data_IF_227685053026
#
_entry.id   IF_227685053026
#
_cell.length_a   1.000
_cell.length_b   1.000
_cell.length_c   1.000
_cell.angle_alpha   90.00
_cell.angle_beta   90.00
_cell.angle_gamma   90.00
#
_symmetry.space_group_name_H-M   'P 1'
#
loop_
_entity.id
_entity.type
_entity.pdbx_description
1 polymer ?
#
# COMPACT_ATOMS: atom_id res chain seq x y z
N UNK A 1 -7.27 -1.02 -18.77
CA UNK A 1 -6.55 -2.56 -19.06
C UNK A 1 -7.12 -3.45 -18.22
N UNK A 2 -6.88 -3.47 -16.64
CA UNK A 2 -6.89 -4.17 -15.97
C UNK A 2 -8.31 -4.43 -15.37
N UNK A 3 -9.54 -3.89 -15.92
CA UNK A 3 -10.62 -3.49 -14.97
C UNK A 3 -11.70 -4.69 -15.93
N UNK A 4 -10.84 -5.20 -16.67
CA UNK A 4 -12.35 -6.42 -17.49
C UNK A 4 -10.80 -7.82 -16.64
N UNK A 5 -10.40 -7.99 -15.95
CA UNK A 5 -9.85 -9.31 -15.01
C UNK A 5 -11.11 -9.54 -13.68
N UNK A 6 -10.99 -10.57 -14.29
CA UNK A 6 -11.45 -11.57 -13.37
C UNK A 6 -10.46 -11.73 -11.67
N UNK A 7 -9.71 -10.88 -11.23
CA UNK A 7 -9.27 -10.74 -10.02
C UNK A 7 -9.83 -10.16 -8.56
N UNK A 8 -9.74 -10.92 -7.77
CA UNK A 8 -9.78 -10.54 -6.41
C UNK A 8 -9.14 -9.21 -5.39
N UNK A 9 -7.88 -9.27 -5.57
CA UNK A 9 -6.83 -8.27 -5.68
C UNK A 9 -6.29 -7.58 -6.82
N UNK A 10 -5.89 -6.35 -6.69
CA UNK A 10 -4.74 -6.03 -7.68
C UNK A 10 -3.31 -5.11 -6.77
N UNK A 11 -2.43 -5.45 -7.25
CA UNK A 11 -1.15 -5.00 -6.68
C UNK A 11 -0.64 -4.13 -7.32
N UNK A 12 0.12 -2.60 -6.31
CA UNK A 12 -0.14 -1.42 -7.21
C UNK A 12 1.55 -1.27 -6.59
N UNK A 13 2.11 -0.51 -7.43
CA UNK A 13 3.69 0.04 -6.74
C UNK A 13 3.50 1.40 -6.91
N UNK A 14 4.54 2.14 -5.94
CA UNK A 14 4.72 3.01 -5.10
C UNK A 14 4.30 4.36 -6.29
N UNK A 15 4.47 4.31 -7.46
CA UNK A 15 4.44 5.24 -8.67
C UNK A 15 3.26 5.53 -8.75
N UNK A 16 2.05 5.33 -8.16
CA UNK A 16 0.55 5.63 -8.18
C UNK A 16 0.23 5.43 -6.79
N UNK A 17 -0.79 6.83 -6.03
CA UNK A 17 -1.78 6.48 -4.81
C UNK A 17 -2.71 5.37 -5.07
N UNK A 18 -3.03 4.79 -4.09
CA UNK A 18 -3.89 3.43 -4.04
C UNK A 18 -5.03 4.26 -4.32
N UNK A 19 -5.13 5.21 -3.54
CA UNK A 19 -6.67 6.11 -3.79
C UNK A 19 -7.15 6.38 -5.72
N UNK A 20 -6.24 6.50 -5.99
CA UNK A 20 -5.87 7.26 -7.70
C UNK A 20 -6.93 5.59 -8.52
N UNK A 21 -6.01 4.97 -8.19
CA UNK A 21 -6.08 3.42 -8.81
C UNK A 21 -7.70 2.68 -8.75
N UNK A 22 -7.87 3.07 -7.38
CA UNK A 22 -9.15 2.25 -6.94
C UNK A 22 -10.35 3.25 -7.32
N UNK A 23 -10.32 4.52 -7.75
CA UNK A 23 -11.02 5.19 -8.39
C UNK A 23 -11.00 4.89 -9.66
N UNK A 24 -9.72 4.42 -10.17
CA UNK A 24 -10.23 4.29 -12.07
C UNK A 24 -10.75 2.98 -11.86
N UNK A 25 -10.71 1.83 -10.79
CA UNK A 25 -11.50 0.60 -10.93
C UNK A 25 -12.96 0.72 -10.89
N UNK A 26 -13.68 1.73 -9.95
CA UNK A 26 -14.59 2.34 -9.62
C UNK A 26 -15.33 2.82 -11.20
N UNK A 27 -14.95 3.26 -12.29
CA UNK A 27 -15.42 4.02 -13.26
C UNK A 27 -15.95 2.74 -14.05
N UNK A 28 -15.13 1.71 -13.85
CA UNK A 28 -15.02 0.34 -14.56
C UNK A 28 -15.81 -0.69 -14.10
N UNK A 29 -16.69 -0.50 -12.97
CA UNK A 29 -17.74 -1.42 -12.08
C UNK A 29 -17.12 -1.95 -10.95
N UNK A 30 -15.99 -1.73 -11.09
CA UNK A 30 -14.92 -2.74 -9.85
C UNK A 30 -14.92 -2.17 -8.39
N UNK A 31 -16.11 -2.00 -8.24
CA UNK A 31 -15.85 -1.12 -6.54
C UNK A 31 -15.52 -1.65 -5.38
N UNK A 32 -15.59 -3.26 -5.53
CA UNK A 32 -15.29 -4.48 -4.47
C UNK A 32 -14.12 -5.09 -4.48
N UNK A 33 -13.28 -4.77 -5.80
CA UNK A 33 -12.06 -4.67 -5.73
C UNK A 33 -10.99 -4.58 -4.09
N UNK A 34 -9.92 -5.69 -3.77
CA UNK A 34 -9.09 -5.30 -3.30
C UNK A 34 -7.78 -4.95 -3.64
N UNK A 35 -7.17 -4.09 -2.99
CA UNK A 35 -5.92 -3.52 -3.63
C UNK A 35 -4.49 -3.58 -2.86
N UNK A 36 -3.45 -4.01 -2.96
CA UNK A 36 -2.38 -4.29 -2.65
C UNK A 36 -1.35 -3.43 -2.46
N UNK A 37 -0.55 -2.92 -1.91
CA UNK A 37 0.77 -2.28 -2.12
C UNK A 37 0.69 -1.46 -0.86
N UNK A 38 1.61 0.32 -1.26
CA UNK A 38 2.65 -0.16 -2.30
C UNK A 38 3.49 1.07 -1.97
N UNK A 39 4.33 0.81 -0.85
CA UNK A 39 5.73 1.07 0.30
C UNK A 39 6.50 0.84 -1.13
N UNK A 40 7.73 1.93 -1.82
CA UNK A 40 8.70 1.41 -2.53
C UNK A 40 10.07 0.75 -1.30
N UNK A 41 10.39 -0.26 -2.19
CA UNK A 41 11.27 -1.07 -1.28
C UNK A 41 12.22 -0.77 -0.61
N UNK A 42 13.03 0.70 -1.48
CA UNK A 42 13.84 1.53 -0.92
C UNK A 42 13.76 1.95 0.10
N UNK A 43 12.31 2.49 0.80
CA UNK A 43 12.42 3.33 1.75
C UNK A 43 12.66 2.23 2.96
N UNK A 44 12.86 1.02 2.92
CA UNK A 44 13.00 -0.28 3.85
C UNK A 44 14.29 -0.30 4.27
N UNK A 45 14.87 0.89 3.64
CA UNK A 45 16.50 0.52 3.91
C UNK A 45 16.92 2.01 4.86
N UNK A 46 15.73 3.06 5.24
CA UNK A 46 15.72 3.82 6.11
C UNK A 46 15.62 3.61 7.45
N UNK A 47 15.55 3.91 8.75
CA UNK A 47 15.53 4.00 9.69
C UNK A 47 14.08 4.32 9.90
N UNK A 48 13.35 3.75 10.82
CA UNK A 48 12.08 3.87 11.27
C UNK A 48 11.36 5.34 11.13
N UNK A 49 11.77 6.16 11.68
CA UNK A 49 11.40 7.78 11.88
C UNK A 49 11.47 8.20 10.46
N UNK A 50 12.28 8.07 9.68
CA UNK A 50 12.17 8.48 8.04
C UNK A 50 10.91 7.39 7.41
N UNK A 51 11.32 6.25 7.54
CA UNK A 51 10.18 5.57 6.70
C UNK A 51 8.77 5.39 7.14
N UNK A 52 8.59 5.99 8.42
CA UNK A 52 7.39 6.44 8.68
C UNK A 52 6.47 7.14 8.61
N UNK A 53 7.14 7.86 7.90
CA UNK A 53 6.27 9.71 7.20
C UNK A 53 5.83 8.90 5.71
N UNK A 54 6.60 8.16 5.42
CA UNK A 54 6.05 7.59 3.70
C UNK A 54 5.12 6.28 3.91
N UNK A 55 4.66 6.00 5.16
CA UNK A 55 4.03 4.61 5.87
C UNK A 55 2.72 5.62 5.78
N UNK A 56 2.61 6.53 6.07
CA UNK A 56 1.96 7.71 6.83
C UNK A 56 1.26 8.15 5.79
N UNK A 57 1.80 8.29 4.44
CA UNK A 57 1.02 8.97 3.25
C UNK A 57 0.13 7.48 2.88
N UNK A 58 0.77 6.56 2.86
CA UNK A 58 -0.10 5.51 2.28
C UNK A 58 -1.11 5.15 2.81
N UNK A 59 -1.15 5.42 4.22
CA UNK A 59 -2.04 4.88 5.04
C UNK A 59 -2.92 6.13 5.61
N UNK A 60 -2.99 7.11 5.10
CA UNK A 60 -3.80 8.49 5.34
C UNK A 60 -4.70 8.36 4.11
N UNK A 61 -3.74 8.05 2.69
CA UNK A 61 -4.30 8.00 1.56
C UNK A 61 -5.56 6.84 1.70
N UNK A 62 -5.19 5.48 2.13
CA UNK A 62 -6.12 4.73 2.32
C UNK A 62 -7.31 5.17 3.31
N UNK A 63 -6.79 5.54 4.85
CA UNK A 63 -7.85 6.13 5.31
C UNK A 63 -9.04 6.91 4.52
N UNK A 64 -9.19 7.52 4.12
CA UNK A 64 -9.53 8.73 3.15
C UNK A 64 -10.29 8.20 2.15
N UNK A 65 -10.01 7.01 1.80
CA UNK A 65 -10.53 6.34 0.55
C UNK A 65 -11.68 5.21 1.75
N UNK A 66 -12.81 4.60 0.25
CA UNK A 66 -13.65 4.02 0.38
C UNK A 66 -13.12 2.23 0.25
N UNK A 67 -12.10 2.22 -0.01
CA UNK A 67 -11.00 0.92 0.51
C UNK A 67 -10.69 0.53 1.54
N UNK A 68 -11.12 1.50 2.49
CA UNK A 68 -9.94 1.17 3.46
C UNK A 68 -10.29 -0.19 4.49
N UNK A 69 -11.15 -1.05 4.04
CA UNK A 69 -11.68 -2.71 4.24
C UNK A 69 -11.22 -3.60 3.46
N UNK A 70 -10.36 -3.19 2.22
CA UNK A 70 -10.47 -3.93 1.39
C UNK A 70 -8.38 -3.13 0.81
N UNK A 71 -7.93 -3.72 2.49
CA UNK A 71 -6.18 -3.20 1.70
C UNK A 71 -5.71 -3.60 2.22
N UNK A 72 -4.34 -4.24 1.51
CA UNK A 72 -3.39 -4.96 2.05
C UNK A 72 -2.13 -4.27 1.97
N UNK A 73 -1.59 -3.87 3.01
CA UNK A 73 -0.12 -3.16 3.29
C UNK A 73 1.22 -3.73 3.03
N UNK A 74 1.40 -3.65 1.66
CA UNK A 74 2.93 -3.75 1.19
C UNK A 74 3.58 -3.46 0.30
N UNK A 75 4.64 -3.78 0.20
CA UNK A 75 6.02 -3.14 -0.62
C UNK A 75 4.79 -3.50 -1.89
N UNK A 76 5.78 -2.58 -2.96
CA UNK A 76 5.42 -2.15 -4.41
C UNK A 76 6.22 -3.71 -5.07
N UNK A 77 7.53 -3.97 -4.76
CA UNK A 77 8.10 -4.95 -5.01
C UNK A 77 8.88 -5.53 -3.93
N UNK A 78 9.56 -6.36 -4.54
CA UNK A 78 10.56 -7.57 -3.68
C UNK A 78 11.70 -6.08 -2.78
N UNK A 79 11.97 -6.95 -1.42
CA UNK A 79 13.36 -6.10 -0.84
C UNK A 79 14.50 -6.18 -1.88
N UNK A 80 14.97 -5.59 -0.71
CA UNK A 80 16.49 -5.55 -1.26
C UNK A 80 17.35 -6.16 -0.62
N UNK A 81 18.60 -6.41 -0.55
CA UNK A 81 19.86 -6.95 0.21
C UNK A 81 20.10 -5.89 1.10
N UNK A 82 19.96 -4.43 0.96
CA UNK A 82 19.87 -3.86 1.69
C UNK A 82 18.97 -3.73 2.79
N UNK A 83 17.57 -4.32 2.88
CA UNK A 83 16.83 -4.05 3.60
C UNK A 83 17.03 -3.62 5.50
N UNK A 84 16.89 -2.82 6.21
CA UNK A 84 16.68 -3.03 7.67
C UNK A 84 15.68 -3.64 8.33
N UNK A 85 15.89 -4.57 8.43
CA UNK A 85 14.99 -5.90 8.77
C UNK A 85 14.26 -5.24 10.06
N UNK A 86 14.79 -4.54 11.07
CA UNK A 86 14.47 -3.62 12.52
C UNK A 86 12.94 -3.03 11.98
N UNK A 87 13.68 -2.10 11.22
CA UNK A 87 12.88 -0.98 10.21
C UNK A 87 11.23 -1.71 9.59
N UNK A 88 11.72 -2.89 8.96
CA UNK A 88 10.44 -3.43 8.79
C UNK A 88 9.76 -3.76 9.99
N UNK A 89 10.56 -4.77 10.79
CA UNK A 89 9.31 -5.25 12.22
C UNK A 89 8.47 -4.42 12.69
N UNK A 90 9.12 -2.47 12.88
CA UNK A 90 8.50 -1.96 13.03
C UNK A 90 7.58 -1.45 12.95
N UNK A 91 7.46 -1.29 11.21
CA UNK A 91 6.88 -1.19 10.13
C UNK A 91 5.69 -1.93 10.12
N UNK A 92 5.42 -3.02 10.54
CA UNK A 92 4.08 -4.00 10.80
C UNK A 92 3.91 -3.70 11.64
N UNK A 93 4.29 -3.56 12.81
CA UNK A 93 3.87 -3.15 14.21
C UNK A 93 3.18 -1.70 13.97
N UNK A 94 3.79 -1.10 13.56
CA UNK A 94 2.83 0.23 13.18
C UNK A 94 1.60 0.57 12.12
N UNK A 95 2.00 -0.36 11.47
CA UNK A 95 0.26 -0.46 10.54
C UNK A 95 -0.76 -1.49 11.18
N UNK A 96 -0.55 -2.33 11.87
CA UNK A 96 -1.48 -2.97 12.98
C UNK A 96 -1.66 -1.99 13.73
N UNK A 97 -0.94 -1.05 14.46
CA UNK A 97 -1.65 -0.41 15.52
C UNK A 97 -2.06 0.83 14.71
N UNK A 98 -1.46 1.56 13.96
CA UNK A 98 -2.48 1.99 12.90
C UNK A 98 -4.01 1.59 12.27
N UNK A 99 -4.78 2.05 13.27
CA UNK A 99 -6.15 1.81 12.97
C UNK A 99 -7.05 2.98 11.86
N UNK A 100 -6.34 2.31 10.38
CA UNK A 100 -7.02 2.87 9.23
C UNK A 100 -8.60 2.86 9.71
#
# INVERSE_FOLDING_TARGET
>A
LFSRLEVSALSVDWRHPISEISNEAKKYGRKNLTFQGNIDPIVMTLDFDKTKKYVDLILNDVKKSEIRERFIFNVGHGFTPHTNTETVKRVVDYVHEFSI
#
